data_IF_339769881182
#
_entry.id   IF_339769881182
#
_cell.length_a   1.000
_cell.length_b   1.000
_cell.length_c   1.000
_cell.angle_alpha   90.00
_cell.angle_beta   90.00
_cell.angle_gamma   90.00
#
_symmetry.space_group_name_H-M   'P 1'
#
loop_
_entity.id
_entity.type
_entity.pdbx_description
1 polymer ?
#
# COMPACT_ATOMS: atom_id res chain seq x y z
N UNK A 1 13.26 10.65 -10.82
CA UNK A 1 13.85 11.47 -9.83
C UNK A 1 12.22 11.44 -9.07
N UNK A 2 11.37 10.46 -8.94
CA UNK A 2 10.36 9.56 -8.59
C UNK A 2 10.27 9.21 -6.91
N UNK A 3 11.41 8.20 -7.32
CA UNK A 3 11.60 7.40 -5.64
C UNK A 3 11.64 7.93 -4.46
N UNK A 4 12.22 9.56 -4.34
CA UNK A 4 11.91 10.41 -3.44
C UNK A 4 10.37 10.62 -3.02
N UNK A 5 9.58 11.01 -3.69
CA UNK A 5 8.45 11.50 -3.33
C UNK A 5 7.32 10.17 -3.06
N UNK A 6 7.83 8.75 -3.52
CA UNK A 6 6.96 7.71 -3.26
C UNK A 6 7.61 7.51 -1.87
N UNK A 7 8.39 7.77 -1.00
CA UNK A 7 9.02 7.62 0.36
C UNK A 7 7.85 8.43 1.28
N UNK A 8 8.35 9.31 0.97
CA UNK A 8 7.76 10.55 1.99
C UNK A 8 6.28 10.67 1.70
N UNK A 9 5.37 10.14 0.86
CA UNK A 9 4.43 9.58 0.21
C UNK A 9 3.86 8.46 0.88
N UNK A 10 4.41 7.40 1.55
CA UNK A 10 4.11 6.45 2.22
C UNK A 10 4.49 7.01 3.85
N UNK A 11 5.36 7.58 4.11
CA UNK A 11 5.11 8.17 5.76
C UNK A 11 4.12 8.76 6.40
N UNK A 12 3.75 10.08 5.26
CA UNK A 12 2.75 10.99 5.47
C UNK A 12 1.03 10.18 5.55
N UNK A 13 0.94 9.23 4.36
CA UNK A 13 -0.48 8.21 4.96
C UNK A 13 -0.01 7.03 6.06
N UNK A 14 1.07 6.85 6.43
CA UNK A 14 1.13 6.11 7.45
C UNK A 14 0.75 6.94 8.61
N UNK A 15 1.33 8.19 8.81
CA UNK A 15 0.96 9.96 9.83
C UNK A 15 -0.60 9.03 9.98
N UNK A 16 -1.24 9.38 8.59
CA UNK A 16 -2.49 9.27 8.64
C UNK A 16 -3.44 8.26 9.07
N UNK A 17 -2.98 6.86 8.65
CA UNK A 17 -3.39 5.62 9.56
C UNK A 17 -3.36 6.07 10.80
N UNK A 18 -2.17 6.66 11.47
CA UNK A 18 -2.17 6.69 12.75
C UNK A 18 -3.53 8.19 13.39
N UNK A 19 -3.45 8.92 13.04
CA UNK A 19 -4.46 9.73 13.26
C UNK A 19 -5.35 9.25 13.22
N UNK A 20 -5.75 8.67 12.46
CA UNK A 20 -7.29 8.40 12.06
C UNK A 20 -7.25 6.70 11.82
N UNK A 21 -7.55 6.39 12.29
CA UNK A 21 -7.15 4.36 12.21
C UNK A 21 -8.44 3.59 11.62
N UNK A 22 -9.23 4.19 11.66
CA UNK A 22 -10.54 3.78 10.73
C UNK A 22 -11.32 4.46 9.48
N UNK A 23 -10.00 5.42 9.10
CA UNK A 23 -9.99 5.89 8.10
C UNK A 23 -9.43 5.41 6.51
N UNK A 24 -10.32 4.61 6.58
CA UNK A 24 -9.95 3.46 4.86
C UNK A 24 -9.07 4.55 3.65
N UNK A 25 -9.40 5.63 3.83
CA UNK A 25 -8.60 6.42 2.67
C UNK A 25 -7.25 6.44 2.93
N UNK A 26 -6.65 6.28 3.74
CA UNK A 26 -5.11 6.54 3.97
C UNK A 26 -4.90 5.21 3.50
N UNK A 27 -5.49 3.87 4.28
CA UNK A 27 -4.84 2.58 3.63
C UNK A 27 -4.52 2.37 1.80
N UNK A 28 -5.89 3.08 1.68
CA UNK A 28 -5.92 3.26 0.15
C UNK A 28 -5.04 3.94 -0.80
N UNK A 29 -4.71 4.93 -0.29
CA UNK A 29 -3.26 6.01 -0.56
C UNK A 29 -2.25 5.44 -0.14
N UNK A 30 -1.77 4.52 1.06
CA UNK A 30 -0.56 3.69 1.15
C UNK A 30 -0.55 2.54 0.22
N UNK A 31 -1.43 2.16 -0.18
CA UNK A 31 -1.90 0.71 -1.09
C UNK A 31 -1.53 1.67 -2.59
N UNK A 32 -1.70 2.45 -2.56
CA UNK A 32 -1.25 3.45 -4.39
C UNK A 32 0.35 3.67 -4.18
N UNK A 33 0.56 3.60 -2.99
CA UNK A 33 2.36 4.39 -2.37
C UNK A 33 3.11 3.38 -2.31
N UNK A 34 2.88 2.19 -1.89
CA UNK A 34 3.42 0.77 -2.31
C UNK A 34 3.09 0.51 -3.21
N UNK A 35 2.20 0.27 -4.18
CA UNK A 35 1.98 -0.16 -5.83
C UNK A 35 3.00 0.55 -6.98
N UNK A 36 3.41 2.32 -6.28
CA UNK A 36 4.20 3.07 -7.29
C UNK A 36 5.50 2.61 -6.67
N UNK A 37 6.00 1.90 -5.35
CA UNK A 37 7.25 1.37 -4.98
C UNK A 37 7.69 0.18 -5.49
N UNK A 38 6.76 -0.47 -5.81
CA UNK A 38 6.63 -1.94 -6.78
C UNK A 38 6.97 -3.09 -5.43
N UNK A 39 6.25 -2.79 -4.08
CA UNK A 39 5.53 -3.19 -2.82
C UNK A 39 4.02 -3.67 -2.83
N UNK A 40 4.36 -4.66 -4.00
CA UNK A 40 2.54 -4.48 -4.42
C UNK A 40 1.84 -6.10 -3.12
N UNK A 41 2.79 -6.73 -3.09
CA UNK A 41 2.45 -7.72 -1.15
C UNK A 41 1.87 -6.39 -0.38
N UNK A 42 2.71 -5.63 0.11
CA UNK A 42 2.20 -4.94 1.19
C UNK A 42 0.60 -3.68 0.42
N UNK A 43 1.20 -3.71 -0.60
CA UNK A 43 -0.01 -2.62 -1.25
C UNK A 43 -1.11 -3.71 -1.31
N UNK A 44 -1.46 -4.66 -1.82
CA UNK A 44 -2.43 -5.61 -1.76
C UNK A 44 -2.80 -5.67 -0.19
N UNK A 45 -2.40 -5.92 1.45
CA UNK A 45 -2.65 -5.70 2.59
C UNK A 45 -3.48 -4.61 2.90
N UNK A 46 -2.83 -3.52 2.56
CA UNK A 46 -3.23 -1.98 2.53
C UNK A 46 -4.70 -1.92 2.19
N UNK A 47 -4.50 -2.09 0.34
CA UNK A 47 -6.11 -2.31 0.06
C UNK A 47 -7.16 -2.96 0.32
N UNK A 48 -6.56 -4.58 0.93
CA UNK A 48 -7.49 -4.77 1.26
C UNK A 48 -8.59 -4.86 2.98
N UNK A 49 -6.60 -4.05 3.49
CA UNK A 49 -7.55 -3.21 4.43
C UNK A 49 -8.82 -1.94 4.75
N UNK A 50 -8.17 -1.69 3.59
CA UNK A 50 -8.79 -0.29 3.25
C UNK A 50 -10.63 -0.29 2.84
N UNK A 51 -10.64 -1.87 2.09
CA UNK A 51 -11.78 -3.00 1.77
C UNK A 51 -12.89 -2.80 2.85
N UNK A 52 -12.06 -3.51 4.02
CA UNK A 52 -12.51 -4.02 5.22
C UNK A 52 -13.19 -3.29 6.09
N UNK A 53 -12.27 -2.11 5.94
CA UNK A 53 -12.98 -1.10 6.90
C UNK A 53 -13.99 -0.26 5.91
N UNK A 54 -14.27 -0.04 4.33
CA UNK A 54 -14.99 0.56 3.61
C UNK A 54 -15.14 -0.13 2.05
N UNK A 55 -16.42 -1.43 2.07
CA UNK A 55 -16.47 -2.31 0.75
C UNK A 55 -17.04 -1.29 0.29
N UNK A 56 -16.04 -0.34 -0.99
CA UNK A 56 -16.10 0.13 -2.41
C UNK A 56 -15.73 -0.01 -3.44
N UNK A 57 -16.51 0.11 -4.68
CA UNK A 57 -16.58 -0.39 -5.94
C UNK A 57 -14.69 0.32 -5.92
N UNK A 58 -14.28 1.72 -5.71
CA UNK A 58 -12.87 2.09 -5.71
C UNK A 58 -11.70 1.53 -4.92
N UNK A 59 -12.55 0.67 -3.86
CA UNK A 59 -11.68 -0.13 -3.15
C UNK A 59 -11.33 -1.52 -3.24
N UNK A 60 -12.43 -2.19 -3.99
CA UNK A 60 -12.18 -3.32 -4.66
C UNK A 60 -11.67 -3.40 -5.95
N UNK A 61 -11.65 -2.26 -6.89
CA UNK A 61 -10.63 -2.00 -8.06
C UNK A 61 -8.83 -1.95 -7.72
N UNK A 62 -9.24 -1.23 -6.88
CA UNK A 62 -7.21 -1.04 -6.28
C UNK A 62 -6.95 -2.83 -5.93
N UNK A 63 -7.74 -3.14 -5.10
CA UNK A 63 -7.55 -4.83 -4.94
C UNK A 63 -7.45 -5.66 -6.18
N UNK A 64 -8.14 -5.84 -7.53
CA UNK A 64 -7.97 -6.44 -8.27
C UNK A 64 -6.50 -5.93 -9.53
N UNK A 65 -6.46 -4.48 -9.44
CA UNK A 65 -4.94 -4.19 -10.33
C UNK A 65 -3.92 -4.51 -9.65
N UNK A 66 -4.08 -4.31 -8.25
CA UNK A 66 -2.84 -4.84 -7.36
C UNK A 66 -2.80 -6.01 -7.11
N UNK A 67 -3.55 -7.14 -7.22
CA UNK A 67 -3.67 -8.50 -7.22
C UNK A 67 -2.97 -8.75 -8.84
N UNK A 68 -3.12 -8.20 -10.07
CA UNK A 68 -2.80 -8.62 -11.32
C UNK A 68 -1.61 -8.24 -11.36
N UNK A 69 -1.36 -6.84 -10.63
CA UNK A 69 0.66 -6.79 -10.42
C UNK A 69 1.03 -7.75 -9.97
N UNK A 70 0.69 -7.94 -8.98
CA UNK A 70 1.81 -8.93 -7.83
C UNK A 70 1.55 -10.10 -8.23
N UNK A 71 1.23 -10.98 -9.36
CA UNK A 71 1.03 -12.04 -10.06
C UNK A 71 2.33 -11.62 -11.01
N UNK A 72 2.35 -10.65 -11.59
CA UNK A 72 3.21 -10.26 -12.24
C UNK A 72 4.79 -10.31 -11.99
N UNK A 73 4.86 -9.46 -10.70
CA UNK A 73 5.89 -9.45 -10.41
C UNK A 73 6.78 -10.65 -9.80
N UNK A 74 5.90 -11.65 -8.41
CA UNK A 74 6.56 -12.90 -8.44
C UNK A 74 7.27 -13.94 -9.62
N UNK A 75 6.89 -13.24 -10.91
CA UNK A 75 7.68 -14.03 -12.10
C UNK A 75 8.87 -13.43 -12.18
N UNK A 76 9.26 -12.58 -11.86
CA UNK A 76 10.64 -11.60 -11.93
C UNK A 76 11.37 -11.05 -11.31
N UNK A 77 11.22 -11.15 -10.18
CA UNK A 77 12.09 -10.10 -9.12
C UNK A 77 12.24 -10.98 -7.32
N UNK A 78 13.01 -11.70 -7.31
CA UNK A 78 13.36 -12.00 -5.59
C UNK A 78 14.32 -10.80 -4.79
N UNK A 79 13.82 -9.73 -4.86
CA UNK A 79 14.62 -8.61 -4.12
C UNK A 79 13.75 -7.89 -3.45
N UNK A 80 12.36 -7.72 -2.78
CA UNK A 80 11.66 -7.06 -1.94
C UNK A 80 12.86 -6.43 -0.67
N UNK A 81 13.47 -5.58 -0.78
CA UNK A 81 14.19 -4.78 -0.07
C UNK A 81 13.24 -4.75 1.25
N UNK A 82 13.43 -5.01 2.83
CA UNK A 82 12.92 -5.48 3.91
C UNK A 82 11.81 -3.90 3.83
N UNK A 83 10.21 -3.74 4.02
CA UNK A 83 9.99 -2.53 4.56
C UNK A 83 10.34 -1.83 6.31
N UNK A 84 10.40 -0.95 6.19
CA UNK A 84 10.73 -0.53 7.87
C UNK A 84 8.92 -0.34 8.26
N UNK A 85 9.21 -1.87 8.99
CA UNK A 85 8.45 -2.02 9.77
C UNK A 85 8.38 -1.07 10.89
N UNK A 86 6.73 -0.35 11.81
CA UNK A 86 7.20 -0.50 12.78
C UNK A 86 7.88 -0.58 13.81
N UNK A 87 9.10 0.55 14.34
CA UNK A 87 9.74 0.71 15.35
C UNK A 87 8.89 1.56 16.22
N UNK A 88 7.87 1.46 16.83
CA UNK A 88 7.32 1.76 18.25
C UNK A 88 7.93 1.16 19.30
N UNK A 89 8.84 2.15 20.42
CA UNK A 89 9.78 1.53 21.15
C UNK A 89 8.67 0.45 22.11
#
# INVERSE_FOLDING_TARGET
>A
YDKGLINEAILEFKAATQSDPNGYQAHHFLAIAYTRKGWFQYALKEAETSFDLYPCDENYKLIQVIRQKTNLEIIGTQETEPLPTETTP
#
